data_IF_876776284868
#
_entry.id   IF_876776284868
#
_cell.length_a   1.000
_cell.length_b   1.000
_cell.length_c   1.000
_cell.angle_alpha   90.00
_cell.angle_beta   90.00
_cell.angle_gamma   90.00
#
_symmetry.space_group_name_H-M   'P 1'
#
loop_
_entity.id
_entity.type
_entity.pdbx_description
1 polymer ?
#
# COMPACT_ATOMS: atom_id res chain seq x y z
N UNK A 1 -13.25 9.94 -12.14
CA UNK A 1 -14.91 10.36 -12.54
C UNK A 1 -15.52 11.86 -11.97
N UNK A 2 -16.47 12.72 -12.46
CA UNK A 2 -17.22 13.40 -12.01
C UNK A 2 -18.06 13.21 -10.95
N UNK A 3 -18.10 14.08 -9.62
CA UNK A 3 -18.82 14.05 -8.31
C UNK A 3 -20.24 13.14 -8.46
N UNK A 4 -21.14 13.32 -9.08
CA UNK A 4 -22.32 13.14 -9.37
C UNK A 4 -22.07 11.99 -10.01
N UNK A 5 -21.52 11.03 -10.61
CA UNK A 5 -21.31 9.88 -11.58
C UNK A 5 -21.89 8.76 -10.76
N UNK A 6 -22.88 8.06 -11.35
CA UNK A 6 -23.76 6.95 -10.80
C UNK A 6 -22.59 6.10 -10.16
N UNK A 7 -21.24 5.74 -10.60
CA UNK A 7 -20.41 4.01 -10.42
C UNK A 7 -19.57 5.02 -9.38
N UNK A 8 -19.41 6.42 -9.39
CA UNK A 8 -18.05 7.02 -8.04
C UNK A 8 -18.03 6.58 -7.15
N UNK A 9 -19.38 6.08 -6.49
CA UNK A 9 -19.35 5.80 -5.41
C UNK A 9 -19.02 4.13 -5.42
N UNK A 10 -19.50 3.30 -6.17
CA UNK A 10 -18.65 1.93 -6.14
C UNK A 10 -17.23 1.73 -6.15
N UNK A 11 -16.76 2.59 -7.19
CA UNK A 11 -15.43 2.85 -7.40
C UNK A 11 -14.74 2.87 -5.41
N UNK A 12 -15.18 4.40 -5.08
CA UNK A 12 -14.32 4.63 -3.69
C UNK A 12 -14.60 3.15 -2.87
N UNK A 13 -15.80 2.78 -2.59
CA UNK A 13 -16.14 1.62 -1.94
C UNK A 13 -14.95 0.65 -2.25
N UNK A 14 -14.83 0.10 -3.89
CA UNK A 14 -13.98 -0.92 -3.65
C UNK A 14 -12.64 -0.16 -3.71
N UNK A 15 -12.10 0.44 -3.92
CA UNK A 15 -10.87 1.01 -3.28
C UNK A 15 -10.68 1.27 -1.93
N UNK A 16 -11.71 1.81 -0.41
CA UNK A 16 -11.42 1.50 0.41
C UNK A 16 -11.21 0.04 0.82
N UNK A 17 -12.27 -0.75 0.43
CA UNK A 17 -12.04 -2.15 0.70
C UNK A 17 -10.76 -2.61 0.42
N UNK A 18 -10.03 -2.43 -0.94
CA UNK A 18 -8.63 -3.16 -1.50
C UNK A 18 -7.50 -2.36 -0.37
N UNK A 19 -7.53 -1.00 0.07
CA UNK A 19 -6.79 -0.91 0.79
C UNK A 19 -6.49 -1.01 2.44
N UNK A 20 -8.03 -1.10 2.82
CA UNK A 20 -7.99 -1.91 4.19
C UNK A 20 -7.58 -3.48 4.22
N UNK A 21 -7.67 -4.47 3.13
CA UNK A 21 -7.60 -5.58 2.75
C UNK A 21 -5.45 -5.49 2.53
N UNK A 22 -5.13 -4.72 2.06
CA UNK A 22 -3.73 -4.65 1.86
C UNK A 22 -3.26 -4.52 3.17
N UNK A 23 -3.46 -3.77 3.77
CA UNK A 23 -3.27 -3.07 5.07
C UNK A 23 -3.00 -4.46 6.31
N UNK A 24 -3.52 -5.45 5.96
CA UNK A 24 -3.45 -6.82 6.89
C UNK A 24 -2.48 -7.76 6.31
N UNK A 25 -1.70 -7.68 4.71
CA UNK A 25 -0.90 -8.03 4.44
C UNK A 25 0.80 -7.28 4.19
N UNK A 26 0.62 -6.09 4.95
CA UNK A 26 2.14 -5.38 5.20
C UNK A 26 2.46 -6.17 5.85
N UNK A 27 4.02 -6.08 5.72
CA UNK A 27 4.94 -7.10 6.62
C UNK A 27 5.38 -6.25 7.53
N UNK A 28 5.22 -6.42 8.78
CA UNK A 28 5.21 -5.41 9.96
C UNK A 28 6.79 -5.11 10.28
N UNK A 29 8.05 -6.08 10.08
CA UNK A 29 9.41 -5.50 10.56
C UNK A 29 9.90 -4.70 9.33
N UNK A 30 9.66 -4.76 7.86
CA UNK A 30 10.59 -4.08 7.18
C UNK A 30 9.28 -3.03 6.40
N UNK A 31 7.96 -2.89 6.49
CA UNK A 31 6.69 -2.08 5.90
C UNK A 31 6.16 -2.25 4.11
N UNK A 32 6.96 -3.39 3.90
CA UNK A 32 7.15 -3.59 2.71
C UNK A 32 5.60 -5.36 2.53
N UNK A 33 5.64 -5.01 1.11
CA UNK A 33 4.60 -5.79 1.04
C UNK A 33 5.41 -7.18 -0.29
N UNK A 34 5.11 -8.58 -0.08
CA UNK A 34 5.31 -9.46 -0.43
C UNK A 34 4.68 -9.20 -1.84
N UNK A 35 5.78 -10.24 -3.00
CA UNK A 35 5.43 -10.67 -4.39
C UNK A 35 4.14 -11.07 -4.48
N UNK A 36 3.83 -12.03 -3.59
CA UNK A 36 2.70 -13.12 -3.13
C UNK A 36 2.38 -12.38 -1.95
N UNK A 37 1.08 -11.48 -2.09
CA UNK A 37 0.97 -11.01 -0.77
C UNK A 37 0.51 -11.67 0.00
N UNK A 38 -0.63 -13.06 0.35
CA UNK A 38 -1.12 -13.94 1.31
C UNK A 38 -0.36 -15.08 1.49
N UNK A 39 0.87 -15.24 0.67
CA UNK A 39 2.02 -16.04 0.99
C UNK A 39 3.44 -15.93 1.32
N UNK A 40 3.09 -14.60 2.45
CA UNK A 40 4.71 -14.56 3.05
C UNK A 40 5.55 -15.00 3.93
N UNK A 41 5.24 -16.50 4.35
CA UNK A 41 5.50 -17.11 5.14
C UNK A 41 6.05 -18.04 3.90
N UNK A 42 6.34 -18.02 2.72
CA UNK A 42 6.74 -19.12 1.95
C UNK A 42 7.95 -18.60 1.89
N UNK A 43 9.34 -19.64 1.80
CA UNK A 43 10.58 -19.12 1.71
C UNK A 43 10.80 -18.83 -0.35
N UNK A 44 9.77 -19.21 -0.95
CA UNK A 44 10.66 -18.52 -2.06
C UNK A 44 9.65 -17.12 -2.34
N UNK A 45 9.21 -16.69 -2.03
CA UNK A 45 8.88 -14.96 -1.97
C UNK A 45 9.53 -14.27 -1.40
N UNK A 46 9.36 -13.20 -2.16
CA UNK A 46 9.76 -11.70 -1.23
C UNK A 46 9.35 -10.83 -1.41
N UNK A 47 9.81 -9.85 -0.45
CA UNK A 47 9.64 -8.44 -0.70
C UNK A 47 9.72 -7.44 -1.63
N UNK A 48 8.35 -6.74 -2.23
CA UNK A 48 8.82 -6.17 -3.72
C UNK A 48 8.27 -5.12 -3.43
N UNK A 49 9.77 -4.07 -4.47
CA UNK A 49 9.69 -2.84 -4.49
C UNK A 49 8.61 -1.98 -5.19
N UNK A 50 8.44 -2.70 -6.02
CA UNK A 50 7.18 -2.06 -7.18
C UNK A 50 5.76 -1.89 -6.53
N UNK A 51 5.23 -2.82 -6.11
CA UNK A 51 4.07 -2.94 -5.62
C UNK A 51 3.90 -2.20 -4.36
N UNK A 52 4.84 -2.41 -3.58
CA UNK A 52 4.93 -1.65 -2.55
C UNK A 52 4.73 0.12 -2.73
N UNK A 53 5.50 0.92 -4.23
CA UNK A 53 5.54 1.91 -4.23
C UNK A 53 4.35 2.38 -4.78
N UNK A 54 3.66 1.25 -5.69
CA UNK A 54 2.33 1.64 -6.25
C UNK A 54 1.18 1.40 -4.54
N UNK A 55 1.12 0.75 -3.78
CA UNK A 55 0.45 1.05 -2.76
C UNK A 55 0.94 1.73 -1.81
N UNK A 56 1.73 2.46 -1.35
CA UNK A 56 2.14 3.91 -0.61
C UNK A 56 1.87 4.99 -1.43
N UNK A 57 1.90 4.72 -2.74
CA UNK A 57 1.44 6.22 -3.37
C UNK A 57 -0.25 5.90 -3.37
N UNK A 58 -0.64 4.82 -3.46
CA UNK A 58 -2.51 4.40 -3.36
C UNK A 58 -2.86 5.22 -1.88
N UNK A 59 -2.49 4.73 -0.92
CA UNK A 59 -3.03 5.18 0.62
C UNK A 59 -2.36 6.95 0.65
N UNK A 60 -1.23 7.37 0.21
CA UNK A 60 -0.94 8.46 0.53
C UNK A 60 -1.93 9.53 -0.48
N UNK A 61 -2.67 9.42 -1.84
CA UNK A 61 -3.14 9.68 -2.58
C UNK A 61 -5.28 9.87 -1.84
N UNK A 62 -5.43 8.56 -1.33
CA UNK A 62 -6.54 8.28 -0.98
C UNK A 62 -6.65 9.12 0.15
N UNK A 63 -5.47 9.84 1.07
CA UNK A 63 -5.96 10.55 2.16
C UNK A 63 -5.72 11.51 2.02
N UNK A 64 -5.44 12.18 0.82
CA UNK A 64 -4.50 13.67 0.77
C UNK A 64 -6.28 13.66 -0.33
N UNK A 65 -6.93 12.92 -0.92
CA UNK A 65 -8.41 13.60 -1.29
C UNK A 65 -8.99 13.08 -0.43
N UNK A 66 -8.88 12.84 0.82
CA UNK A 66 -10.27 12.46 1.86
C UNK A 66 -11.14 11.40 2.02
N UNK A 67 -10.77 10.43 0.81
CA UNK A 67 -11.05 9.30 0.62
C UNK A 67 -10.80 8.14 1.43
N UNK A 68 -9.62 8.23 2.47
CA UNK A 68 -9.22 7.19 3.14
C UNK A 68 -9.20 8.30 4.41
N UNK A 69 -9.31 7.43 5.13
CA UNK A 69 -8.35 7.98 6.79
C UNK A 69 -7.36 8.16 7.18
N UNK A 70 -7.30 8.89 7.85
CA UNK A 70 -5.99 9.58 8.24
C UNK A 70 -4.99 8.27 9.03
N UNK A 71 -5.62 7.69 9.57
CA UNK A 71 -4.97 6.33 10.03
C UNK A 71 -4.05 5.52 9.09
N UNK A 72 -4.51 5.79 7.99
CA UNK A 72 -3.72 5.03 7.02
C UNK A 72 -2.60 5.19 6.59
N UNK A 73 -2.20 6.40 7.30
CA UNK A 73 -0.77 7.34 7.02
C UNK A 73 0.26 6.13 7.73
N UNK A 74 0.30 5.84 8.57
CA UNK A 74 0.96 4.81 9.26
C UNK A 74 1.65 3.94 8.29
N UNK A 75 0.62 3.43 7.39
CA UNK A 75 0.96 2.03 6.65
C UNK A 75 1.92 3.02 4.90
N UNK A 76 1.70 4.13 4.76
CA UNK A 76 2.52 4.33 3.73
C UNK A 76 3.62 5.04 4.50
N UNK A 77 3.89 5.42 5.46
CA UNK A 77 4.83 5.71 5.93
C UNK A 77 6.17 4.72 5.95
N UNK A 78 5.69 3.57 6.70
CA UNK A 78 6.10 2.33 6.67
C UNK A 78 6.81 2.10 5.43
N UNK A 79 6.15 2.07 4.49
CA UNK A 79 6.29 1.32 3.26
C UNK A 79 7.30 2.51 2.82
N UNK A 80 7.17 3.26 2.60
CA UNK A 80 7.92 4.35 2.29
C UNK A 80 9.31 4.00 2.72
N UNK A 81 9.57 4.22 3.80
CA UNK A 81 10.53 3.92 4.56
C UNK A 81 11.48 2.71 4.85
N UNK A 82 10.81 1.67 4.34
CA UNK A 82 10.87 0.02 4.04
C UNK A 82 11.77 0.69 2.36
N UNK A 83 10.89 1.15 2.02
CA UNK A 83 11.56 1.04 0.31
C UNK A 83 13.08 2.17 0.10
N UNK A 84 13.10 3.30 1.06
CA UNK A 84 14.42 4.03 1.32
C UNK A 84 15.07 2.89 1.80
N UNK A 85 15.02 2.04 2.79
CA UNK A 85 15.97 1.06 3.41
C UNK A 85 16.08 0.26 2.11
N UNK A 86 15.80 0.14 1.50
CA UNK A 86 16.00 -1.14 0.93
C UNK A 86 16.97 -0.48 -0.49
N UNK A 87 16.66 0.59 -1.38
CA UNK A 87 17.33 1.07 -2.03
C UNK A 87 18.81 1.59 -1.33
N UNK A 88 19.37 2.18 -0.63
CA UNK A 88 20.24 2.49 0.16
C UNK A 88 21.21 1.64 0.16
N UNK A 89 20.45 0.04 0.55
CA UNK A 89 21.36 -0.99 0.53
C UNK A 89 22.38 -1.23 -0.91
N UNK A 90 21.75 -0.77 -2.16
CA UNK A 90 21.70 -1.26 -3.29
C UNK A 90 23.13 -0.61 -4.06
N UNK A 91 23.21 0.34 -2.84
CA UNK A 91 24.46 1.59 -3.35
C UNK A 91 26.09 1.54 -2.94
N UNK A 92 26.00 0.13 -1.87
CA UNK A 92 27.10 -0.42 -0.74
C UNK A 92 27.88 -1.79 -1.50
#
# INVERSE_FOLDING_TARGET
LPENHKDRKKLLDIFISLMEALSKFQDQTTGLWYQVLDKGNLVDNWLETSCTSLFVYAYAKGIARGILDRGYMKQALAGFKGMCSKTRMNEQ
#
